data_IF_499945711988
#
_entry.id   IF_499945711988
#
_cell.length_a   1.000
_cell.length_b   1.000
_cell.length_c   1.000
_cell.angle_alpha   90.00
_cell.angle_beta   90.00
_cell.angle_gamma   90.00
#
_symmetry.space_group_name_H-M   'P 1'
#
loop_
_entity.id
_entity.type
_entity.pdbx_description
1 polymer ?
#
# COMPACT_ATOMS: atom_id res chain seq x y z
N UNK A 1 -4.45 -2.45 18.19
CA UNK A 1 -4.46 -3.84 17.40
C UNK A 1 -4.78 -3.29 16.20
N UNK A 2 -4.77 -4.19 14.90
CA UNK A 2 -4.79 -3.99 13.72
C UNK A 2 -6.35 -3.99 13.37
N UNK A 3 -7.20 -3.13 12.32
CA UNK A 3 -8.43 -3.01 12.32
C UNK A 3 -8.38 -3.69 10.94
N UNK A 4 -7.52 -3.73 10.18
CA UNK A 4 -7.02 -4.94 9.18
C UNK A 4 -6.74 -6.05 9.14
N UNK A 5 -7.55 -6.93 8.86
CA UNK A 5 -6.50 -8.50 9.08
C UNK A 5 -5.30 -8.77 8.58
N UNK A 6 -4.35 -9.22 9.35
CA UNK A 6 -2.80 -9.49 8.74
C UNK A 6 -3.06 -10.31 7.35
N UNK A 7 -4.01 -11.15 7.35
CA UNK A 7 -4.14 -11.91 5.99
C UNK A 7 -4.85 -11.40 4.61
N UNK A 8 -5.29 -9.99 5.10
CA UNK A 8 -5.44 -9.32 3.47
C UNK A 8 -4.01 -8.17 3.67
N UNK A 9 -3.25 -7.81 4.42
CA UNK A 9 -2.47 -7.17 4.29
C UNK A 9 -1.31 -8.19 3.35
N UNK A 10 -0.91 -9.13 3.96
CA UNK A 10 -0.27 -10.68 3.57
C UNK A 10 -0.65 -10.73 1.21
N UNK A 11 -2.32 -10.72 1.41
CA UNK A 11 -2.12 -10.95 0.18
C UNK A 11 -2.09 -9.56 -0.95
N UNK A 12 -2.41 -8.45 0.07
CA UNK A 12 -2.01 -7.23 -0.76
C UNK A 12 -0.74 -6.95 -1.25
N UNK A 13 0.10 -7.66 -0.07
CA UNK A 13 1.42 -7.40 -1.06
C UNK A 13 2.09 -8.18 -1.86
N UNK A 14 1.90 -9.60 -1.62
CA UNK A 14 2.15 -10.70 -2.69
C UNK A 14 1.43 -9.65 -4.19
N UNK A 15 0.41 -9.69 -4.55
CA UNK A 15 -0.16 -9.08 -5.82
C UNK A 15 0.68 -7.58 -5.46
N UNK A 16 0.86 -6.91 -4.69
CA UNK A 16 1.89 -5.83 -5.28
C UNK A 16 2.78 -6.12 -5.73
N UNK A 17 3.83 -7.05 -4.92
CA UNK A 17 5.12 -8.02 -5.39
C UNK A 17 4.79 -8.16 -7.18
N UNK A 18 3.50 -8.79 -7.72
CA UNK A 18 3.51 -9.54 -8.90
C UNK A 18 3.55 -8.00 -9.86
N UNK A 19 2.73 -7.68 -9.13
CA UNK A 19 2.02 -5.83 -10.23
C UNK A 19 3.63 -5.59 -10.87
N UNK A 20 3.77 -4.68 -9.15
CA UNK A 20 5.34 -4.05 -9.30
C UNK A 20 6.77 -5.04 -10.49
N UNK A 21 6.57 -6.22 -10.14
CA UNK A 21 7.50 -6.83 -10.71
C UNK A 21 7.10 -7.13 -12.70
N UNK A 22 6.38 -6.92 -12.97
CA UNK A 22 6.29 -6.36 -14.38
C UNK A 22 6.76 -5.80 -15.16
N UNK A 23 7.49 -6.14 -16.22
CA UNK A 23 8.59 -5.36 -17.31
C UNK A 23 7.87 -4.21 -17.68
N UNK A 24 6.73 -4.02 -17.39
CA UNK A 24 6.24 -3.02 -18.48
C UNK A 24 5.71 -2.12 -17.35
N UNK A 25 5.76 -1.84 -16.00
CA UNK A 25 5.77 -1.07 -15.09
C UNK A 25 6.85 0.10 -15.01
N UNK A 26 6.31 0.93 -15.22
CA UNK A 26 7.96 1.83 -15.03
C UNK A 26 6.89 3.12 -14.84
N UNK A 27 7.48 3.38 -13.41
CA UNK A 27 7.76 4.84 -12.14
C UNK A 27 8.64 5.63 -12.58
N UNK A 28 7.88 6.91 -13.03
CA UNK A 28 8.73 7.82 -13.37
C UNK A 28 9.43 8.12 -11.90
N UNK A 29 10.96 8.43 -11.94
CA UNK A 29 11.76 9.22 -11.52
C UNK A 29 11.84 10.20 -10.46
N UNK A 30 10.90 10.12 -9.66
CA UNK A 30 10.42 11.08 -8.95
C UNK A 30 11.52 11.84 -8.08
N UNK A 31 12.37 12.63 -8.66
CA UNK A 31 12.97 13.82 -8.56
C UNK A 31 12.71 15.08 -7.42
N UNK A 32 11.87 14.70 -6.87
CA UNK A 32 11.20 15.87 -5.73
C UNK A 32 10.70 15.69 -4.47
N UNK A 33 11.42 15.86 -3.12
CA UNK A 33 10.90 15.13 -2.30
C UNK A 33 9.07 15.20 -1.01
N UNK A 34 8.62 15.35 -2.06
CA UNK A 34 7.35 15.55 -2.32
C UNK A 34 6.72 13.59 -2.17
N UNK A 35 6.34 13.11 -1.23
CA UNK A 35 5.66 12.01 -1.67
C UNK A 35 4.75 12.10 -3.05
N UNK A 36 4.42 10.56 -3.35
CA UNK A 36 3.29 10.42 -4.38
C UNK A 36 2.29 11.57 -3.66
N UNK A 37 1.47 12.15 -4.60
CA UNK A 37 -0.22 12.50 -4.10
C UNK A 37 -1.40 11.39 -5.07
N UNK A 38 -2.48 11.92 -5.05
CA UNK A 38 -3.76 11.48 -5.62
C UNK A 38 -3.54 11.33 -6.90
N UNK A 39 -3.15 12.68 -7.27
CA UNK A 39 -3.43 13.28 -8.99
C UNK A 39 -1.96 12.49 -9.65
N UNK A 40 -1.23 12.42 -8.70
CA UNK A 40 0.53 11.94 -9.58
C UNK A 40 0.20 10.56 -9.89
N UNK A 41 -0.73 9.85 -8.55
CA UNK A 41 -0.80 8.15 -8.77
C UNK A 41 -1.70 7.79 -9.60
N UNK A 42 -2.44 8.73 -10.11
CA UNK A 42 -3.32 8.70 -10.98
C UNK A 42 -2.98 8.42 -12.48
N UNK A 43 -1.54 9.58 -12.85
CA UNK A 43 -0.89 9.68 -13.73
C UNK A 43 0.40 8.41 -13.76
N UNK A 44 0.56 7.90 -12.66
CA UNK A 44 1.14 6.80 -13.43
C UNK A 44 1.25 5.77 -13.45
N UNK A 45 -0.21 5.60 -12.96
CA UNK A 45 -1.02 4.42 -13.49
C UNK A 45 -1.85 4.51 -14.29
N UNK A 46 -1.82 5.59 -14.99
CA UNK A 46 -2.72 5.81 -16.82
C UNK A 46 -2.19 4.79 -17.29
N UNK A 47 -1.31 4.28 -17.67
CA UNK A 47 -0.57 3.11 -18.39
C UNK A 47 -0.73 1.61 -17.98
N UNK A 48 -1.39 1.66 -17.13
CA UNK A 48 -1.94 0.21 -16.43
C UNK A 48 -2.87 -0.11 -15.99
N UNK A 49 -4.18 0.94 -16.45
CA UNK A 49 -5.40 1.12 -16.26
C UNK A 49 -6.25 -0.30 -16.99
N UNK A 50 -5.55 -1.05 -17.72
CA UNK A 50 -5.96 -2.02 -18.28
C UNK A 50 -5.43 -3.12 -17.61
N UNK A 51 -4.36 -3.60 -17.60
CA UNK A 51 -3.96 -4.13 -16.60
C UNK A 51 -4.84 -5.21 -15.69
N UNK A 52 -5.44 -6.25 -15.82
CA UNK A 52 -5.73 -7.18 -14.91
C UNK A 52 -5.40 -7.46 -13.21
N UNK A 53 -4.33 -6.96 -13.46
CA UNK A 53 -4.03 -7.85 -11.96
C UNK A 53 -3.88 -6.52 -11.32
N UNK A 54 -3.59 -5.18 -12.01
CA UNK A 54 -3.89 -3.66 -11.51
C UNK A 54 -5.17 -3.71 -10.79
N UNK A 55 -6.28 -3.72 -12.32
CA UNK A 55 -7.84 -3.80 -11.32
C UNK A 55 -8.30 -4.62 -10.45
N UNK A 56 -7.79 -6.06 -10.57
CA UNK A 56 -7.47 -6.64 -9.27
C UNK A 56 -7.32 -6.37 -7.78
N UNK A 57 -5.95 -6.00 -7.95
CA UNK A 57 -5.59 -5.23 -6.55
C UNK A 57 -6.39 -4.04 -6.38
N UNK A 58 -6.42 -2.99 -7.25
CA UNK A 58 -6.81 -1.76 -6.86
C UNK A 58 -8.48 -2.37 -6.32
N UNK A 59 -9.40 -3.07 -6.81
CA UNK A 59 -10.52 -3.52 -6.36
C UNK A 59 -10.73 -3.87 -5.23
N UNK A 60 -9.91 -5.06 -4.58
CA UNK A 60 -9.69 -5.58 -3.44
C UNK A 60 -9.03 -4.35 -2.48
N UNK A 61 -8.01 -3.45 -2.81
CA UNK A 61 -8.18 -2.43 -2.00
C UNK A 61 -9.50 -1.15 -1.50
N UNK A 62 -9.77 -1.11 -2.83
CA UNK A 62 -11.47 -0.17 -3.10
C UNK A 62 -12.59 -0.83 -2.07
N UNK A 63 -13.01 -1.91 -1.79
CA UNK A 63 -13.64 -2.85 -0.96
C UNK A 63 -13.33 -3.03 0.34
N UNK A 64 -12.04 -2.56 0.88
CA UNK A 64 -11.68 -2.64 2.30
C UNK A 64 -12.77 -1.56 2.69
N UNK A 65 -13.53 -1.40 4.11
CA UNK A 65 -13.82 -0.31 4.77
C UNK A 65 -12.95 0.85 4.54
N UNK A 66 -12.98 2.33 4.56
CA UNK A 66 -12.44 3.59 4.25
C UNK A 66 -11.10 3.60 5.71
N UNK A 67 -11.71 3.12 6.52
CA UNK A 67 -10.97 2.74 8.35
C UNK A 67 -9.53 2.12 8.06
N UNK A 68 -9.64 0.73 6.83
CA UNK A 68 -8.88 -0.37 6.51
C UNK A 68 -7.93 -0.01 5.36
N UNK A 69 -8.32 0.40 4.84
CA UNK A 69 -8.07 1.96 3.72
C UNK A 69 -6.77 2.59 4.16
N UNK A 70 -6.72 3.03 5.37
CA UNK A 70 -6.10 4.70 6.07
C UNK A 70 -5.27 3.74 6.86
N UNK A 71 -5.58 2.53 7.38
CA UNK A 71 -4.98 1.74 7.72
C UNK A 71 -3.84 1.11 7.39
N UNK A 72 -4.10 0.46 5.86
CA UNK A 72 -3.17 -0.22 4.88
C UNK A 72 -1.88 1.20 4.49
N UNK A 73 -2.60 2.54 4.33
CA UNK A 73 -1.23 3.91 4.58
C UNK A 73 -0.77 4.34 5.43
N UNK A 74 -0.97 3.68 7.11
CA UNK A 74 -0.50 4.09 7.75
C UNK A 74 0.95 3.12 8.54
N UNK A 75 0.52 1.76 7.44
CA UNK A 75 1.36 0.47 7.47
C UNK A 75 2.56 0.96 6.69
N UNK A 76 2.41 0.97 5.40
CA UNK A 76 3.11 1.87 4.17
C UNK A 76 4.35 3.09 4.62
N UNK A 77 3.51 4.00 5.77
CA UNK A 77 4.15 5.17 6.33
C UNK A 77 5.43 4.80 7.31
N UNK A 78 4.28 3.47 8.04
CA UNK A 78 5.40 2.92 8.66
C UNK A 78 6.90 2.24 8.16
N UNK A 79 6.42 1.02 7.90
CA UNK A 79 7.64 0.72 6.63
C UNK A 79 8.63 1.36 5.86
N UNK A 80 7.91 2.36 5.35
CA UNK A 80 8.41 3.63 4.99
C UNK A 80 9.84 4.07 5.86
N UNK A 81 9.71 4.01 7.05
CA UNK A 81 10.33 5.15 8.14
C UNK A 81 9.81 6.61 8.11
N UNK A 82 8.69 6.98 7.85
CA UNK A 82 7.98 8.34 7.96
C UNK A 82 7.79 8.20 9.69
N UNK A 83 6.93 6.78 10.09
CA UNK A 83 6.75 6.65 11.54
C UNK A 83 7.55 5.60 12.53
N UNK A 84 7.33 5.85 13.73
CA UNK A 84 7.68 4.60 14.48
C UNK A 84 6.79 3.75 15.09
N UNK A 85 7.20 2.75 15.59
CA UNK A 85 5.79 1.32 16.15
C UNK A 85 4.81 2.22 16.78
N UNK A 86 5.41 3.24 17.94
CA UNK A 86 5.44 4.03 18.83
C UNK A 86 4.54 5.07 18.98
N UNK A 87 4.61 5.37 17.52
CA UNK A 87 3.92 6.81 16.42
C UNK A 87 3.06 5.57 15.81
N UNK A 88 2.69 4.80 15.48
CA UNK A 88 1.34 4.12 14.45
C UNK A 88 0.21 4.89 14.86
N UNK A 89 -0.31 5.14 16.02
CA UNK A 89 -1.40 5.73 16.36
C UNK A 89 -1.54 7.11 15.50
N UNK A 90 -0.66 8.29 15.56
CA UNK A 90 -0.73 8.92 14.93
C UNK A 90 -0.21 8.82 13.40
N UNK A 91 0.16 8.10 12.85
CA UNK A 91 -0.01 7.65 11.63
C UNK A 91 -1.23 7.30 10.81
N UNK A 92 -1.96 5.86 12.09
CA UNK A 92 -3.48 5.87 11.83
C UNK A 92 -4.38 7.28 11.30
N UNK A 93 -4.36 7.69 12.96
CA UNK A 93 -4.75 9.06 12.53
C UNK A 93 -5.02 10.22 11.54
N UNK A 94 -3.84 10.55 11.37
CA UNK A 94 -2.86 11.61 9.45
C UNK A 94 -3.62 10.69 8.55
N UNK A 95 -3.23 9.35 8.39
CA UNK A 95 -3.77 8.24 6.93
C UNK A 95 -5.87 9.02 7.01
N UNK A 96 -6.52 8.33 8.00
CA UNK A 96 -7.58 8.95 8.36
C UNK A 96 -7.90 9.96 7.86
N UNK A 97 -7.23 11.13 8.43
CA UNK A 97 -7.50 12.67 7.99
C UNK A 97 -7.33 12.63 6.37
N UNK A 98 -6.36 11.98 5.44
CA UNK A 98 -6.04 12.00 4.22
C UNK A 98 -6.56 11.04 3.39
N UNK A 99 -7.67 10.78 3.99
CA UNK A 99 -8.45 9.40 3.41
C UNK A 99 -8.51 9.87 2.02
N UNK A 100 -8.90 9.21 0.69
CA UNK A 100 -9.87 9.55 -0.16
C UNK A 100 -9.89 8.06 -1.20
N UNK A 101 -11.09 8.69 -2.15
CA UNK A 101 -11.48 7.40 -3.36
C UNK A 101 -10.41 6.78 -4.14
N UNK A 102 -9.14 7.36 -3.70
CA UNK A 102 -8.14 7.22 -4.66
C UNK A 102 -6.93 6.15 -3.74
N UNK A 103 -7.43 6.14 -2.53
CA UNK A 103 -6.04 5.49 -1.67
C UNK A 103 -5.49 4.40 -2.47
N UNK A 104 -6.15 3.30 -2.83
CA UNK A 104 -5.57 2.27 -3.80
C UNK A 104 -4.60 2.91 -4.83
N UNK A 105 -5.07 3.67 -5.61
CA UNK A 105 -3.80 4.15 -6.50
C UNK A 105 -3.02 4.76 -5.96
N UNK A 106 -2.59 5.31 -4.43
CA UNK A 106 -1.93 6.03 -3.98
C UNK A 106 -0.79 4.93 -3.37
N UNK A 107 -1.59 4.04 -3.11
CA UNK A 107 -1.05 2.47 -2.44
C UNK A 107 0.10 1.89 -3.76
N UNK A 108 -0.36 1.49 -4.96
CA UNK A 108 -0.07 1.33 -6.52
C UNK A 108 1.12 1.76 -6.78
N UNK A 109 0.78 3.12 -6.62
CA UNK A 109 1.40 3.87 -6.95
C UNK A 109 3.10 3.64 -6.58
N UNK A 110 2.79 4.06 -5.42
CA UNK A 110 3.95 3.43 -4.64
C UNK A 110 5.19 1.95 -4.90
N UNK A 111 6.19 2.88 -5.90
CA UNK A 111 7.33 1.21 -6.12
C UNK A 111 7.38 0.36 -5.32
N UNK A 112 7.60 0.45 -3.72
CA UNK A 112 7.86 -0.28 -3.19
C UNK A 112 6.94 -0.47 -1.53
N UNK A 113 5.55 -0.12 -2.27
CA UNK A 113 4.73 -0.23 -1.20
C UNK A 113 4.51 -1.93 -0.72
N UNK A 114 5.16 -2.84 -1.03
CA UNK A 114 4.75 -4.22 -0.88
C UNK A 114 5.96 -4.19 0.23
N UNK A 115 7.11 -3.74 -0.02
CA UNK A 115 7.99 -3.86 1.09
C UNK A 115 7.64 -2.80 2.24
N UNK A 116 7.30 -1.70 2.45
CA UNK A 116 6.84 -1.40 3.59
C UNK A 116 5.67 -1.85 3.48
N UNK A 117 4.53 -2.10 3.66
CA UNK A 117 3.88 -3.14 3.84
C UNK A 117 4.28 -3.83 4.88
N UNK A 118 5.22 -5.10 3.96
CA UNK A 118 5.77 -5.88 5.01
C UNK A 118 6.69 -5.34 6.31
N UNK A 119 7.95 -4.52 6.33
CA UNK A 119 8.35 -4.11 6.77
C UNK A 119 7.19 -3.50 7.91
N UNK A 120 6.08 -2.72 7.66
CA UNK A 120 5.23 -1.75 8.53
C UNK A 120 4.69 -2.84 9.69
N UNK A 121 3.98 -4.15 8.92
CA UNK A 121 3.55 -5.11 9.93
C UNK A 121 4.63 -5.57 10.80
N UNK A 122 5.72 -6.34 10.27
CA UNK A 122 6.85 -6.63 11.12
C UNK A 122 7.33 -5.84 12.29
N UNK A 123 7.27 -4.88 12.23
CA UNK A 123 8.05 -3.91 13.08
C UNK A 123 6.49 -3.41 14.50
N UNK A 124 5.18 -4.16 13.85
CA UNK A 124 4.14 -3.80 15.09
C UNK A 124 3.93 -5.98 15.48
N UNK A 125 5.31 -6.45 15.46
CA UNK A 125 5.34 -7.80 15.63
C UNK A 125 4.22 -8.64 15.30
N UNK A 126 3.53 -8.74 14.04
CA UNK A 126 3.27 -9.23 12.91
C UNK A 126 3.98 -9.82 11.68
N UNK A 127 3.64 -10.96 11.36
CA UNK A 127 4.16 -11.44 9.93
C UNK A 127 3.35 -12.16 9.18
N UNK A 128 3.90 -12.13 7.63
CA UNK A 128 3.20 -13.10 6.68
C UNK A 128 3.59 -14.17 6.96
N UNK A 129 2.72 -14.86 7.14
CA UNK A 129 3.03 -16.81 7.22
C UNK A 129 3.13 -17.33 5.87
N UNK A 130 4.52 -17.45 5.49
CA UNK A 130 4.45 -18.48 3.96
C UNK A 130 4.12 -19.62 4.04
N UNK A 131 2.78 -19.97 5.00
CA UNK A 131 2.83 -21.09 5.41
C UNK A 131 1.18 -21.78 4.60
N UNK A 132 1.49 -21.55 3.08
CA UNK A 132 0.99 -22.18 2.19
C UNK A 132 1.47 -22.77 1.01
N UNK A 133 2.72 -23.25 0.41
CA UNK A 133 2.93 -23.94 -0.33
C UNK A 133 3.33 -25.18 0.34
N UNK A 134 1.96 -25.55 -0.71
CA UNK A 134 1.30 -27.10 -1.01
C UNK A 134 1.54 -27.46 -2.39
#
# INVERSE_FOLDING_TARGET
MLEISTGIVCRIIDRAKEFHAQEGVVFPEFSGGSGIDSDMAMQILAAHVEDLTFQELKSEIDDLEPRQQAELVALMWLGRGDFDAESFGDAREQAREQWTTHTAEYLLATPQVAEYLNDGIEQLGFACDNDDRF
#
